data_IF_579937899295
#
_entry.id   IF_579937899295
#
_cell.length_a   1.000
_cell.length_b   1.000
_cell.length_c   1.000
_cell.angle_alpha   90.00
_cell.angle_beta   90.00
_cell.angle_gamma   90.00
#
_symmetry.space_group_name_H-M   'P 1'
#
loop_
_entity.id
_entity.type
_entity.pdbx_description
1 polymer ?
#
# COMPACT_ATOMS: atom_id res chain seq x y z
N UNK A 1 8.59 -22.86 59.19
CA UNK A 1 9.34 -22.05 57.71
C UNK A 1 9.70 -20.86 58.41
N UNK A 2 11.07 -20.50 58.41
CA UNK A 2 11.77 -19.87 59.08
C UNK A 2 11.31 -18.19 58.05
N UNK A 3 11.33 -17.06 58.66
CA UNK A 3 11.77 -15.63 58.18
C UNK A 3 12.64 -15.70 56.90
N UNK A 4 13.78 -15.80 57.17
CA UNK A 4 14.76 -15.79 56.69
C UNK A 4 14.77 -17.26 55.63
N UNK A 5 13.83 -18.04 55.28
CA UNK A 5 13.98 -18.38 54.07
C UNK A 5 12.99 -17.94 53.43
N UNK A 6 12.23 -17.41 53.88
CA UNK A 6 10.88 -17.07 53.44
C UNK A 6 11.76 -15.70 51.93
N UNK A 7 12.23 -14.84 52.81
CA UNK A 7 13.24 -14.06 52.42
C UNK A 7 14.12 -14.23 51.31
N UNK A 8 15.20 -15.36 51.50
CA UNK A 8 15.92 -16.22 50.55
C UNK A 8 14.71 -16.22 48.94
N UNK A 9 13.87 -17.22 49.44
CA UNK A 9 12.99 -17.37 48.16
C UNK A 9 12.50 -16.30 47.36
N UNK A 10 12.30 -15.23 47.99
CA UNK A 10 11.13 -13.23 47.16
C UNK A 10 12.68 -12.79 46.29
N UNK A 11 13.79 -13.20 47.21
CA UNK A 11 14.93 -12.56 46.41
C UNK A 11 15.00 -13.23 45.39
N UNK A 12 15.25 -14.19 45.33
CA UNK A 12 16.01 -15.55 43.93
C UNK A 12 14.89 -15.43 42.86
N UNK A 13 13.27 -15.48 43.47
CA UNK A 13 12.47 -15.21 42.42
C UNK A 13 12.48 -13.92 41.64
N UNK A 14 12.80 -13.08 42.82
CA UNK A 14 12.35 -11.53 42.10
C UNK A 14 13.19 -11.37 41.02
N UNK A 15 14.83 -11.58 41.32
CA UNK A 15 15.66 -11.74 40.67
C UNK A 15 15.63 -12.46 39.33
N UNK A 16 15.09 -13.64 39.58
CA UNK A 16 14.88 -14.61 38.38
C UNK A 16 13.93 -14.09 36.97
N UNK A 17 12.81 -13.31 37.92
CA UNK A 17 11.92 -12.47 37.18
C UNK A 17 12.36 -11.26 36.53
N UNK A 18 12.89 -10.54 37.37
CA UNK A 18 13.44 -9.61 36.76
C UNK A 18 14.68 -10.07 35.19
N UNK A 19 15.43 -10.90 35.41
CA UNK A 19 16.15 -11.52 34.70
C UNK A 19 15.44 -12.79 33.52
N UNK A 20 14.48 -12.97 33.69
CA UNK A 20 13.97 -13.32 32.59
C UNK A 20 12.92 -12.21 31.67
N UNK A 21 12.63 -11.14 32.36
CA UNK A 21 11.86 -9.75 31.74
C UNK A 21 12.95 -8.98 31.00
N UNK A 22 14.31 -8.74 31.42
CA UNK A 22 14.88 -8.33 30.48
C UNK A 22 15.54 -9.10 29.27
N UNK A 23 15.53 -10.48 29.62
CA UNK A 23 16.09 -11.46 28.63
C UNK A 23 14.91 -11.43 27.37
N UNK A 24 13.55 -11.34 27.72
CA UNK A 24 12.43 -11.05 27.05
C UNK A 24 12.57 -10.04 25.97
N UNK A 25 13.10 -8.62 26.55
CA UNK A 25 12.64 -7.65 26.07
C UNK A 25 13.99 -7.51 25.12
N UNK A 26 15.22 -7.77 25.34
CA UNK A 26 15.95 -7.99 24.82
C UNK A 26 15.82 -8.83 23.63
N UNK A 27 15.16 -9.62 23.17
CA UNK A 27 14.91 -10.81 22.72
C UNK A 27 13.81 -10.09 21.78
N UNK A 28 12.99 -9.34 22.20
CA UNK A 28 11.88 -8.57 21.15
C UNK A 28 12.20 -7.47 20.68
N UNK A 29 13.47 -6.20 21.30
CA UNK A 29 14.55 -5.43 20.63
C UNK A 29 15.07 -6.24 19.11
N UNK A 30 15.91 -7.33 19.44
CA UNK A 30 16.78 -8.07 18.29
C UNK A 30 15.64 -8.46 17.37
N UNK A 31 14.85 -8.81 17.35
CA UNK A 31 13.74 -9.45 16.91
C UNK A 31 13.18 -8.12 15.76
N UNK A 32 12.79 -7.33 16.41
CA UNK A 32 12.34 -6.09 15.45
C UNK A 32 13.19 -5.45 15.21
N UNK A 33 14.54 -5.12 15.15
CA UNK A 33 15.53 -5.33 14.50
C UNK A 33 16.00 -5.79 13.03
N UNK A 34 15.92 -7.40 13.35
CA UNK A 34 16.08 -8.43 12.37
C UNK A 34 15.01 -8.15 11.37
N UNK A 35 13.59 -7.85 11.72
CA UNK A 35 12.37 -7.38 11.00
C UNK A 35 12.21 -6.30 10.12
N UNK A 36 12.62 -5.56 10.66
CA UNK A 36 13.13 -4.16 10.32
C UNK A 36 15.07 -4.06 9.60
N UNK A 37 15.59 -5.34 9.20
CA UNK A 37 16.53 -5.35 8.68
C UNK A 37 16.64 -5.24 6.98
N UNK A 38 15.85 -4.35 6.40
CA UNK A 38 15.76 -3.94 5.08
C UNK A 38 16.99 -4.63 3.84
N UNK A 39 16.15 -5.32 3.29
CA UNK A 39 17.31 -5.89 2.04
C UNK A 39 17.26 -4.94 1.19
N UNK A 40 18.19 -4.25 1.32
CA UNK A 40 18.55 -2.96 0.57
C UNK A 40 17.23 -2.07 0.35
N UNK A 41 17.20 -0.72 -0.03
CA UNK A 41 15.81 -0.23 -0.46
C UNK A 41 16.01 0.03 -1.96
N UNK A 42 14.76 -0.88 -2.74
CA UNK A 42 14.19 -0.83 -4.22
C UNK A 42 14.14 0.68 -4.75
N UNK A 43 14.91 1.04 -5.63
CA UNK A 43 14.65 2.39 -6.04
C UNK A 43 13.35 2.16 -6.96
N UNK A 44 12.18 2.33 -5.92
CA UNK A 44 10.79 2.39 -6.41
C UNK A 44 10.54 3.83 -6.13
N UNK A 45 9.35 4.08 -7.71
CA UNK A 45 8.68 5.52 -7.55
C UNK A 45 9.55 6.90 -8.18
N UNK A 46 9.17 7.71 -8.75
CA UNK A 46 9.92 8.51 -9.48
C UNK A 46 8.54 9.92 -9.77
N UNK A 47 8.99 10.65 -10.48
CA UNK A 47 8.01 12.14 -10.50
C UNK A 47 6.93 11.12 -11.51
N UNK A 48 5.60 11.61 -11.17
CA UNK A 48 4.53 11.32 -12.38
C UNK A 48 3.60 12.91 -12.21
N UNK A 49 3.31 13.03 -13.38
CA UNK A 49 2.19 14.03 -13.70
C UNK A 49 0.60 13.50 -14.67
N UNK A 50 0.01 13.14 -14.27
CA UNK A 50 -1.24 12.57 -14.55
C UNK A 50 -2.06 13.47 -14.16
N UNK A 51 -3.28 12.92 -15.25
CA UNK A 51 -4.71 13.56 -14.80
C UNK A 51 -5.88 12.41 -13.96
N UNK A 52 -6.56 12.93 -12.90
CA UNK A 52 -7.11 12.63 -12.33
C UNK A 52 -8.56 11.96 -12.96
N UNK A 53 -9.39 11.62 -12.05
CA UNK A 53 -10.49 11.51 -12.88
C UNK A 53 -11.97 12.68 -12.91
N UNK A 54 -11.33 13.50 -11.89
CA UNK A 54 -12.00 14.87 -11.92
C UNK A 54 -11.50 16.10 -12.81
N UNK A 55 -10.24 15.24 -13.69
CA UNK A 55 -9.74 16.32 -14.68
C UNK A 55 -8.81 17.27 -14.29
N UNK A 56 -8.67 17.43 -12.98
CA UNK A 56 -7.51 18.14 -12.41
C UNK A 56 -5.98 17.17 -12.67
N UNK A 57 -5.02 18.03 -12.66
CA UNK A 57 -3.64 17.85 -13.26
C UNK A 57 -3.23 17.13 -11.96
N UNK A 58 -2.48 16.31 -11.70
CA UNK A 58 -2.04 15.37 -10.19
C UNK A 58 -0.45 14.85 -10.58
N UNK A 59 0.19 15.75 -9.43
CA UNK A 59 2.07 15.19 -9.80
C UNK A 59 2.01 14.28 -8.11
N UNK A 60 3.06 13.59 -8.33
CA UNK A 60 3.70 12.97 -7.21
C UNK A 60 4.19 13.87 -5.61
N UNK A 61 3.96 15.43 -6.24
CA UNK A 61 4.49 16.39 -5.53
C UNK A 61 3.64 16.27 -4.57
N UNK A 62 1.99 16.50 -5.22
CA UNK A 62 0.74 16.55 -4.55
C UNK A 62 0.30 15.05 -3.18
N UNK A 63 0.85 14.87 -2.63
CA UNK A 63 1.24 13.20 -2.22
C UNK A 63 2.42 13.22 -1.33
N UNK A 64 3.15 14.28 -1.30
CA UNK A 64 3.93 14.29 0.06
C UNK A 64 3.34 14.52 1.10
N UNK A 65 3.95 13.80 2.29
CA UNK A 65 4.03 13.95 3.74
C UNK A 65 2.24 13.64 3.97
N UNK A 66 1.75 12.55 2.98
CA UNK A 66 0.49 11.78 3.23
C UNK A 66 0.57 10.49 2.97
N UNK A 67 -0.15 9.23 3.28
CA UNK A 67 0.26 7.97 3.48
C UNK A 67 -0.59 7.69 2.05
N UNK A 68 -0.17 7.07 1.01
CA UNK A 68 -0.66 6.63 -0.45
C UNK A 68 -0.60 5.18 -0.37
N UNK A 69 -1.82 4.57 -1.03
CA UNK A 69 -1.91 2.99 -1.15
C UNK A 69 -1.87 3.50 -2.72
N UNK A 70 -0.78 3.06 -3.56
CA UNK A 70 -1.07 3.04 -5.05
C UNK A 70 -1.21 1.41 -5.77
N UNK A 71 -2.18 1.26 -6.44
CA UNK A 71 -2.79 0.68 -7.30
C UNK A 71 -2.60 0.38 -9.12
N UNK A 72 -1.33 -0.75 -9.25
CA UNK A 72 -1.60 -0.26 -11.01
C UNK A 72 -2.77 -1.42 -11.54
N UNK A 73 -3.52 -0.82 -12.62
CA UNK A 73 -4.45 -1.53 -13.08
C UNK A 73 -5.71 -1.17 -13.72
N UNK A 74 -6.45 -1.76 -14.39
CA UNK A 74 -7.20 -1.39 -15.55
C UNK A 74 -8.63 -1.60 -15.43
N UNK A 75 -9.68 -0.94 -16.46
CA UNK A 75 -11.23 -0.94 -16.17
C UNK A 75 -11.51 -1.85 -16.49
N UNK A 76 -11.41 -2.73 -17.42
CA UNK A 76 -11.54 -3.47 -18.26
C UNK A 76 -10.88 -5.03 -17.62
N UNK A 77 -10.12 -5.16 -16.30
CA UNK A 77 -9.74 -6.57 -15.72
C UNK A 77 -10.96 -7.42 -15.19
N UNK A 78 -11.33 -8.52 -15.73
CA UNK A 78 -12.44 -9.42 -15.70
C UNK A 78 -12.51 -9.80 -14.13
N UNK A 79 -11.25 -9.94 -13.32
CA UNK A 79 -11.87 -10.57 -12.24
C UNK A 79 -10.75 -10.18 -11.00
N UNK A 80 -9.41 -9.67 -11.33
CA UNK A 80 -8.32 -9.52 -9.81
C UNK A 80 -8.48 -8.28 -9.58
N UNK A 81 -8.78 -6.94 -10.53
CA UNK A 81 -8.46 -5.64 -10.17
C UNK A 81 -9.34 -5.47 -9.20
N UNK A 82 -11.14 -5.53 -8.94
CA UNK A 82 -12.30 -5.17 -8.83
C UNK A 82 -12.15 -6.07 -7.42
N UNK A 83 -11.55 -7.11 -7.01
CA UNK A 83 -11.42 -7.81 -6.01
C UNK A 83 -10.17 -6.93 -4.72
N UNK A 84 -9.43 -6.76 -5.41
CA UNK A 84 -8.31 -5.83 -5.09
C UNK A 84 -8.14 -4.54 -4.52
N UNK A 85 -9.46 -3.94 -5.78
CA UNK A 85 -9.69 -2.85 -4.95
C UNK A 85 -10.71 -2.76 -3.69
N UNK A 86 -11.88 -3.22 -3.69
CA UNK A 86 -12.34 -3.99 -2.49
C UNK A 86 -11.66 -3.65 -1.48
N UNK A 87 -10.45 -5.09 -1.53
CA UNK A 87 -9.50 -5.45 0.29
C UNK A 87 -8.78 -3.98 0.04
N UNK A 88 -8.39 -3.16 -1.01
CA UNK A 88 -7.91 -1.94 -0.73
C UNK A 88 -9.03 -0.69 0.28
N UNK A 89 -9.77 -0.57 -0.18
CA UNK A 89 -10.94 0.11 0.67
C UNK A 89 -11.29 -0.20 1.73
N UNK A 90 -11.43 -1.58 1.87
CA UNK A 90 -11.62 -1.83 3.42
C UNK A 90 -10.48 -1.96 4.28
N UNK A 91 -8.94 -1.88 3.30
CA UNK A 91 -8.06 -1.60 4.50
C UNK A 91 -7.88 -0.17 4.87
N UNK A 92 -8.34 0.87 3.77
CA UNK A 92 -8.26 2.61 3.91
C UNK A 92 -9.77 2.74 5.37
N UNK A 93 -10.89 2.25 5.02
CA UNK A 93 -11.92 2.16 6.09
C UNK A 93 -11.48 1.77 7.76
N UNK A 94 -10.52 1.14 7.52
CA UNK A 94 -9.95 0.14 9.15
C UNK A 94 -9.06 1.62 9.66
N UNK A 95 -8.31 1.85 8.68
CA UNK A 95 -7.30 2.72 9.18
C UNK A 95 -7.80 3.60 9.48
N UNK A 96 -8.48 4.65 8.54
CA UNK A 96 -9.38 5.73 8.85
C UNK A 96 -10.34 5.53 10.10
N UNK A 97 -10.75 4.53 10.78
CA UNK A 97 -11.12 4.21 12.35
C UNK A 97 -9.48 4.44 13.31
N UNK A 98 -8.65 3.99 13.04
CA UNK A 98 -7.87 4.26 13.95
C UNK A 98 -7.06 6.13 14.39
N UNK A 99 -7.65 7.05 15.26
CA UNK A 99 -7.90 7.94 15.55
C UNK A 99 -6.05 8.77 15.52
N UNK A 100 -5.27 7.53 15.80
CA UNK A 100 -3.63 8.04 16.10
C UNK A 100 -3.27 8.01 14.41
N UNK A 101 -3.28 6.91 13.44
CA UNK A 101 -2.90 7.07 12.16
C UNK A 101 -3.19 8.11 11.16
N UNK A 102 -2.09 8.56 10.29
CA UNK A 102 -2.70 9.61 9.52
C UNK A 102 -3.67 8.84 7.97
N UNK A 103 -4.69 9.82 7.54
CA UNK A 103 -5.73 9.59 6.70
C UNK A 103 -4.59 8.29 5.43
N UNK A 104 -5.06 7.55 4.95
CA UNK A 104 -4.49 7.01 3.58
C UNK A 104 -5.54 7.49 2.85
N UNK A 105 -4.91 7.93 1.41
CA UNK A 105 -5.34 8.06 0.48
C UNK A 105 -5.15 6.67 -0.61
N UNK A 106 -5.99 6.33 -1.28
CA UNK A 106 -5.87 5.20 -2.60
C UNK A 106 -5.82 5.58 -3.47
N UNK A 107 -4.77 5.12 -4.01
CA UNK A 107 -4.82 5.74 -6.13
C UNK A 107 -5.08 4.50 -7.07
N UNK A 108 -5.47 5.14 -7.63
CA UNK A 108 -5.82 4.01 -8.67
C UNK A 108 -5.25 4.52 -9.78
N UNK A 109 -4.07 3.95 -10.75
CA UNK A 109 -3.56 4.30 -11.90
C UNK A 109 -3.99 3.44 -13.06
N UNK A 110 -4.03 3.75 -13.98
CA UNK A 110 -4.37 2.80 -14.97
C UNK A 110 -3.22 2.47 -16.14
N UNK A 111 -2.74 1.27 -16.16
CA UNK A 111 -1.97 0.61 -17.03
C UNK A 111 -2.13 0.72 -18.60
N UNK A 112 -3.41 1.21 -18.76
CA UNK A 112 -4.21 0.83 -20.63
C UNK A 112 -4.75 2.13 -20.63
N UNK A 113 -4.49 3.41 -21.33
CA UNK A 113 -4.69 4.56 -20.82
C UNK A 113 -5.28 4.61 -22.81
N UNK A 114 -5.40 3.26 -23.66
CA UNK A 114 -6.16 3.52 -24.71
C UNK A 114 -7.49 3.55 -24.22
N UNK A 115 -7.99 2.78 -23.38
CA UNK A 115 -8.99 2.26 -22.67
C UNK A 115 -10.21 3.03 -22.15
N UNK A 116 -8.69 3.07 -20.82
CA UNK A 116 -9.08 4.21 -19.85
C UNK A 116 -9.01 5.44 -19.97
N UNK A 117 -10.26 6.27 -20.47
CA UNK A 117 -10.12 7.19 -20.84
C UNK A 117 -10.69 7.87 -19.28
N UNK A 118 -10.41 9.48 -18.99
CA UNK A 118 -11.38 10.53 -17.88
C UNK A 118 -12.45 9.62 -17.14
N UNK A 119 -13.41 9.70 -18.30
CA UNK A 119 -14.98 9.21 -17.90
C UNK A 119 -14.86 7.74 -17.51
N UNK A 120 -14.23 6.62 -18.07
CA UNK A 120 -14.51 5.64 -17.64
C UNK A 120 -13.90 5.51 -16.65
N UNK A 121 -12.60 6.29 -16.18
CA UNK A 121 -11.80 5.69 -14.46
C UNK A 121 -12.96 6.78 -13.55
N UNK A 122 -13.60 8.01 -13.86
CA UNK A 122 -14.65 8.35 -12.86
C UNK A 122 -15.67 7.44 -12.77
N UNK A 123 -16.43 7.01 -13.36
CA UNK A 123 -17.03 5.80 -13.54
C UNK A 123 -16.83 4.49 -12.74
N UNK A 124 -15.56 3.70 -13.03
CA UNK A 124 -15.05 2.71 -11.98
C UNK A 124 -15.14 3.28 -10.86
N UNK A 125 -14.11 4.04 -10.47
CA UNK A 125 -13.52 4.16 -8.96
C UNK A 125 -14.94 4.81 -8.12
N UNK A 126 -15.79 5.63 -8.80
CA UNK A 126 -17.25 5.76 -8.30
C UNK A 126 -17.87 5.07 -7.51
N UNK A 127 -17.84 3.81 -8.11
CA UNK A 127 -18.47 2.46 -7.96
C UNK A 127 -17.53 1.84 -6.38
N UNK A 128 -16.68 1.86 -5.93
CA UNK A 128 -15.79 1.42 -4.84
C UNK A 128 -15.41 2.35 -3.50
N UNK A 129 -15.40 3.63 -3.87
CA UNK A 129 -15.42 4.71 -2.83
C UNK A 129 -15.00 6.21 -3.30
N UNK A 130 -15.75 6.82 -2.58
CA UNK A 130 -15.78 8.12 -2.53
C UNK A 130 -13.94 8.84 -2.66
N UNK A 131 -13.26 7.99 -1.54
CA UNK A 131 -11.99 8.25 -1.78
C UNK A 131 -11.16 7.70 -2.50
N UNK A 132 -11.11 6.52 -3.22
CA UNK A 132 -10.60 6.34 -4.41
C UNK A 132 -10.50 7.51 -5.51
N UNK A 133 -9.15 7.66 -5.69
CA UNK A 133 -8.66 8.51 -6.94
C UNK A 133 -8.00 8.13 -8.07
N UNK A 134 -9.18 7.90 -9.19
CA UNK A 134 -8.15 7.71 -10.54
C UNK A 134 -7.53 8.49 -11.03
N UNK A 135 -6.13 7.99 -11.46
CA UNK A 135 -5.76 8.77 -12.41
C UNK A 135 -5.31 7.77 -13.90
N UNK A 136 -5.25 8.89 -14.73
CA UNK A 136 -5.18 8.50 -16.62
C UNK A 136 -3.91 9.16 -16.59
N UNK A 137 -3.45 9.11 -18.43
CA UNK A 137 -2.52 10.10 -19.00
C UNK A 137 -2.62 9.51 -20.26
N UNK A 138 -1.67 10.62 -21.07
CA UNK A 138 -1.10 9.49 -21.98
C UNK A 138 -0.29 8.71 -22.18
N UNK A 139 -0.42 7.90 -23.17
CA UNK A 139 0.54 6.29 -23.13
C UNK A 139 2.14 6.78 -22.60
N UNK A 140 2.63 7.81 -22.80
CA UNK A 140 3.86 7.92 -22.91
C UNK A 140 4.19 8.35 -21.04
N UNK A 141 3.18 9.35 -20.47
CA UNK A 141 2.73 9.05 -19.10
C UNK A 141 2.85 8.08 -18.14
N UNK A 142 2.06 7.06 -18.96
CA UNK A 142 1.92 5.80 -18.13
C UNK A 142 3.06 4.84 -18.28
N UNK A 143 3.56 4.87 -19.42
CA UNK A 143 4.81 4.15 -19.35
C UNK A 143 6.26 4.59 -18.38
N UNK A 144 6.29 5.93 -18.51
CA UNK A 144 6.82 6.81 -17.60
C UNK A 144 6.67 6.26 -16.25
N UNK A 145 5.58 6.25 -15.57
CA UNK A 145 4.93 5.88 -14.23
C UNK A 145 5.27 4.38 -14.17
N UNK A 146 4.72 3.79 -14.78
CA UNK A 146 5.01 2.09 -14.72
C UNK A 146 6.38 1.94 -14.93
N UNK A 147 7.25 2.70 -15.56
CA UNK A 147 8.32 2.18 -15.55
C UNK A 147 9.09 2.69 -14.08
N UNK A 148 8.88 3.86 -14.03
CA UNK A 148 9.39 4.46 -12.35
C UNK A 148 9.01 3.67 -11.00
N UNK A 149 7.98 2.73 -10.94
CA UNK A 149 7.16 1.83 -10.42
C UNK A 149 7.59 0.39 -10.14
N UNK A 150 8.07 -0.05 -11.27
CA UNK A 150 8.93 -1.23 -11.70
C UNK A 150 7.76 -1.91 -11.96
N UNK A 151 6.42 -1.65 -12.20
CA UNK A 151 5.63 -2.21 -13.29
C UNK A 151 5.56 -2.37 -14.73
N UNK A 152 5.41 -3.70 -14.92
CA UNK A 152 5.15 -4.62 -16.43
C UNK A 152 4.07 -4.90 -16.48
N UNK A 153 3.59 -4.34 -17.60
CA UNK A 153 2.10 -4.71 -18.44
C UNK A 153 2.69 -5.00 -19.86
N UNK A 154 1.71 -5.50 -20.87
CA UNK A 154 2.29 -5.72 -21.97
C UNK A 154 0.62 -6.34 -22.89
N UNK A 155 -0.06 -5.20 -23.91
CA UNK A 155 -0.72 -5.65 -24.34
C UNK A 155 -1.20 -7.04 -25.04
N UNK A 156 -1.85 -7.84 -24.90
CA UNK A 156 -2.20 -9.35 -25.57
C UNK A 156 -2.42 -9.35 -26.82
N UNK A 157 -2.28 -10.34 -27.41
CA UNK A 157 -2.69 -10.29 -29.12
C UNK A 157 -4.06 -9.85 -28.92
N UNK A 158 -4.73 -9.11 -30.22
CA UNK A 158 -5.51 -8.67 -30.78
C UNK A 158 -6.58 -9.86 -31.08
N UNK A 159 -7.88 -9.73 -30.30
CA UNK A 159 -8.70 -10.84 -30.79
C UNK A 159 -9.28 -10.53 -31.99
N UNK A 160 -10.63 -10.98 -32.73
CA UNK A 160 -11.29 -10.92 -33.91
C UNK A 160 -11.94 -9.66 -33.85
N UNK A 161 -12.41 -9.28 -32.93
CA UNK A 161 -13.29 -7.86 -32.36
C UNK A 161 -12.29 -6.66 -32.04
N UNK A 162 -11.12 -7.10 -32.01
CA UNK A 162 -9.72 -6.03 -31.83
C UNK A 162 -9.34 -5.33 -30.13
N UNK A 163 -10.04 -6.53 -29.32
CA UNK A 163 -9.76 -6.50 -28.14
C UNK A 163 -8.29 -6.93 -27.53
N UNK A 164 -8.36 -7.01 -26.43
CA UNK A 164 -6.80 -7.26 -26.22
C UNK A 164 -6.73 -7.66 -24.31
N UNK A 165 -6.09 -8.35 -23.96
CA UNK A 165 -5.79 -8.69 -22.43
C UNK A 165 -4.87 -7.56 -22.05
N UNK A 166 -4.50 -6.89 -20.61
CA UNK A 166 -3.20 -6.95 -20.51
C UNK A 166 -2.52 -7.08 -18.85
#
# INVERSE_FOLDING_TARGET
LSWRSLAATVVLGGGLLVGMKVMKRRKEEKLEKERNRGIGKPLLGGPFSLVSHEGQPRTSEDYIGQWVLIYFGFTHCPDICPDELEKMIAVVDEIDRIPSLPNLTPLFITIDPERDNQEAIARYVKEFSPKLVGLTGSKAQIDQVAKAYRVYYSEGPKDEDNDYIV
#
